data_IF_895285855242
#
_entry.id   IF_895285855242
#
_cell.length_a   1.000
_cell.length_b   1.000
_cell.length_c   1.000
_cell.angle_alpha   90.00
_cell.angle_beta   90.00
_cell.angle_gamma   90.00
#
_symmetry.space_group_name_H-M   'P 1'
#
loop_
_entity.id
_entity.type
_entity.pdbx_description
1 polymer ?
#
# COMPACT_ATOMS: atom_id res chain seq x y z
N UNK A 1 1.27 -1.13 6.20
CA UNK A 1 0.40 0.07 5.58
C UNK A 1 1.13 0.70 4.74
N UNK A 2 0.50 1.28 3.96
CA UNK A 2 1.34 2.17 2.53
C UNK A 2 0.64 3.48 2.88
N UNK A 3 1.38 4.09 3.04
CA UNK A 3 0.83 5.76 2.68
C UNK A 3 0.91 6.71 1.77
N UNK A 4 0.46 7.38 0.92
CA UNK A 4 0.23 8.39 -0.08
C UNK A 4 0.14 9.38 0.21
N UNK A 5 0.91 10.58 -0.21
CA UNK A 5 0.35 12.14 -0.24
C UNK A 5 1.11 12.91 -1.50
N UNK A 6 0.11 13.24 -2.03
CA UNK A 6 0.30 14.26 -3.20
C UNK A 6 0.78 15.98 -2.57
N UNK A 7 1.88 16.37 -2.93
CA UNK A 7 2.39 17.98 -2.69
C UNK A 7 2.33 17.89 -3.98
N UNK A 8 1.13 19.24 -3.95
CA UNK A 8 0.92 20.16 -5.23
C UNK A 8 1.49 19.35 -7.01
N UNK A 9 0.21 18.95 -7.33
CA UNK A 9 0.48 18.48 -8.96
C UNK A 9 1.17 17.45 -9.52
N UNK A 10 2.58 17.82 -8.80
CA UNK A 10 3.36 17.08 -9.18
C UNK A 10 4.38 15.94 -8.75
N UNK A 11 3.97 16.05 -7.27
CA UNK A 11 4.55 14.63 -6.75
C UNK A 11 3.70 13.75 -5.94
N UNK A 12 4.34 12.49 -6.34
CA UNK A 12 3.68 11.70 -4.96
C UNK A 12 4.66 11.07 -4.12
N UNK A 13 3.92 10.71 -3.07
CA UNK A 13 4.83 10.03 -2.22
C UNK A 13 4.55 8.28 -1.56
N UNK A 14 5.15 7.68 -1.70
CA UNK A 14 4.80 5.93 -1.31
C UNK A 14 5.70 5.56 0.03
N UNK A 15 4.85 5.62 1.07
CA UNK A 15 5.26 5.67 2.30
C UNK A 15 5.22 4.09 3.13
N UNK A 16 6.41 3.47 3.45
CA UNK A 16 6.20 1.95 4.15
C UNK A 16 6.93 2.26 4.99
N UNK A 17 6.57 1.42 6.29
CA UNK A 17 7.07 1.64 7.60
C UNK A 17 8.60 1.00 7.44
N UNK A 18 9.15 1.33 8.03
CA UNK A 18 11.08 1.29 7.97
C UNK A 18 11.37 -0.39 8.74
N UNK A 19 10.76 -1.62 8.73
CA UNK A 19 10.92 -2.54 9.36
C UNK A 19 12.82 -2.63 9.61
N UNK A 20 13.36 -2.78 8.82
CA UNK A 20 14.92 -3.08 8.53
C UNK A 20 15.20 -1.77 10.23
N UNK A 21 15.12 -0.68 9.99
CA UNK A 21 15.43 -0.03 11.44
C UNK A 21 15.07 -0.60 12.73
N UNK A 22 14.04 -1.57 12.63
CA UNK A 22 14.06 -2.52 14.01
C UNK A 22 14.28 -3.46 13.84
N UNK A 23 14.46 -4.53 12.85
CA UNK A 23 14.77 -5.95 12.71
C UNK A 23 15.53 -5.85 11.94
N UNK A 24 17.24 -5.70 13.10
CA UNK A 24 18.87 -5.90 11.96
C UNK A 24 18.74 -7.24 11.32
N UNK A 25 19.74 -7.26 10.44
CA UNK A 25 20.56 -9.03 10.02
C UNK A 25 21.01 -9.63 11.32
N UNK A 26 20.92 -10.43 11.53
CA UNK A 26 21.70 -11.92 12.49
C UNK A 26 21.19 -11.37 13.88
N UNK A 27 20.15 -10.83 13.86
CA UNK A 27 19.14 -10.70 15.23
C UNK A 27 18.43 -11.45 15.68
N UNK A 28 17.82 -11.90 16.54
CA UNK A 28 17.11 -13.16 16.95
C UNK A 28 15.63 -12.93 16.74
N UNK A 29 15.20 -11.54 16.15
CA UNK A 29 13.93 -11.23 15.92
C UNK A 29 14.26 -11.38 13.98
N UNK A 30 15.35 -11.20 13.18
CA UNK A 30 15.54 -11.69 12.27
C UNK A 30 15.63 -12.74 11.85
N UNK A 31 16.13 -13.97 12.49
CA UNK A 31 16.39 -15.02 12.35
C UNK A 31 15.01 -16.15 12.60
N UNK A 32 13.76 -15.74 13.08
CA UNK A 32 12.53 -15.98 13.53
C UNK A 32 11.45 -15.13 12.12
N UNK A 33 12.06 -14.48 11.99
CA UNK A 33 11.18 -13.37 10.65
C UNK A 33 11.34 -14.64 9.59
N UNK A 34 12.82 -15.09 9.16
CA UNK A 34 13.12 -15.62 8.16
C UNK A 34 13.23 -16.86 8.65
N UNK A 35 12.68 -17.74 9.26
CA UNK A 35 12.13 -18.98 9.42
C UNK A 35 10.70 -19.03 9.34
N UNK A 36 9.94 -17.82 9.46
CA UNK A 36 8.60 -17.69 9.24
C UNK A 36 8.55 -17.35 8.11
N UNK A 37 9.15 -16.89 7.56
CA UNK A 37 8.89 -16.64 6.01
C UNK A 37 7.99 -15.41 5.59
N UNK A 38 6.82 -15.96 6.00
CA UNK A 38 5.57 -14.82 5.54
C UNK A 38 4.36 -14.79 6.77
N UNK A 39 3.42 -13.67 6.82
CA UNK A 39 2.50 -13.67 7.74
C UNK A 39 1.44 -14.30 6.91
N UNK A 40 0.73 -15.60 7.76
CA UNK A 40 -0.58 -16.34 7.64
C UNK A 40 -1.41 -15.36 8.27
N UNK A 41 -2.33 -15.77 7.02
CA UNK A 41 -3.47 -14.67 7.21
C UNK A 41 -5.07 -15.71 6.97
N UNK A 42 -5.68 -16.48 8.20
CA UNK A 42 -7.04 -17.06 8.50
C UNK A 42 -7.69 -16.39 8.11
N UNK A 43 -9.07 -17.05 7.89
CA UNK A 43 -10.78 -16.45 8.17
C UNK A 43 -10.95 -15.78 9.55
N UNK A 44 -10.31 -16.21 10.66
CA UNK A 44 -10.65 -15.60 11.77
C UNK A 44 -9.72 -15.04 12.54
N UNK A 45 -8.34 -15.30 12.35
CA UNK A 45 -7.20 -14.74 12.87
C UNK A 45 -5.87 -14.59 11.75
N UNK A 46 -4.66 -13.48 12.44
CA UNK A 46 -3.36 -13.55 11.76
C UNK A 46 -2.52 -14.23 12.45
N UNK A 47 -1.60 -14.95 12.02
CA UNK A 47 -0.48 -14.99 12.64
C UNK A 47 0.76 -14.15 11.60
N UNK A 48 0.73 -13.20 12.83
CA UNK A 48 2.12 -12.70 11.91
C UNK A 48 3.59 -13.19 11.59
N UNK A 49 4.55 -13.03 10.63
CA UNK A 49 5.36 -12.63 10.42
C UNK A 49 6.63 -12.10 12.11
N UNK A 50 6.02 -11.14 11.98
CA UNK A 50 7.08 -10.20 13.29
C UNK A 50 6.21 -10.13 14.39
N UNK A 51 6.39 -9.92 15.65
CA UNK A 51 5.33 -9.57 16.81
C UNK A 51 4.63 -8.98 16.78
N UNK A 52 3.10 -9.18 16.87
CA UNK A 52 2.25 -7.83 17.06
C UNK A 52 2.89 -6.27 17.87
N UNK A 53 3.56 -6.25 18.37
CA UNK A 53 4.14 -5.19 18.91
C UNK A 53 5.01 -4.51 18.23
N UNK A 54 5.84 -4.89 17.02
CA UNK A 54 6.02 -4.56 16.13
C UNK A 54 5.38 -4.54 14.62
N UNK A 55 4.38 -5.21 14.30
CA UNK A 55 3.69 -5.66 12.80
C UNK A 55 2.46 -4.44 13.08
N UNK A 56 1.70 -4.59 14.44
CA UNK A 56 -0.05 -3.71 14.86
C UNK A 56 0.59 -2.26 15.81
N UNK A 57 2.17 -2.04 15.95
CA UNK A 57 2.57 -1.45 17.14
C UNK A 57 3.94 -0.35 16.43
N UNK A 58 4.41 -0.46 16.65
CA UNK A 58 5.77 0.80 16.10
C UNK A 58 5.90 0.56 14.69
N UNK A 59 5.85 -0.49 13.88
CA UNK A 59 5.88 -0.67 12.80
C UNK A 59 4.29 0.06 11.69
N UNK A 60 3.42 0.01 12.17
CA UNK A 60 2.11 0.68 12.00
C UNK A 60 2.09 1.89 11.75
N UNK A 61 1.67 2.66 10.42
CA UNK A 61 1.17 3.97 10.10
C UNK A 61 0.29 4.57 10.94
N UNK A 62 -0.40 4.62 12.10
CA UNK A 62 -0.79 4.86 12.70
C UNK A 62 -0.99 6.33 12.42
N UNK A 63 -2.46 7.17 12.63
CA UNK A 63 -3.15 8.22 12.45
C UNK A 63 -2.23 9.31 13.51
N UNK A 64 -1.87 10.00 13.27
CA UNK A 64 -1.62 11.35 14.63
C UNK A 64 0.20 10.94 15.30
N UNK A 65 0.67 9.93 14.80
CA UNK A 65 1.83 9.46 15.40
C UNK A 65 2.72 9.50 14.13
N UNK A 66 4.32 9.91 15.25
CA UNK A 66 5.29 9.74 14.35
C UNK A 66 5.54 8.38 14.03
N UNK A 67 6.19 7.83 12.59
CA UNK A 67 6.81 6.14 12.27
C UNK A 67 7.92 6.59 11.36
N UNK A 68 8.72 5.62 11.64
CA UNK A 68 9.71 5.58 10.76
C UNK A 68 9.56 5.15 9.87
N UNK A 69 9.60 5.59 8.01
CA UNK A 69 9.19 5.27 7.03
C UNK A 69 10.61 5.23 6.12
N UNK A 70 10.40 3.95 5.18
CA UNK A 70 11.16 4.25 3.83
C UNK A 70 10.34 5.03 3.01
N UNK A 71 10.46 6.28 2.53
CA UNK A 71 9.85 6.86 1.33
C UNK A 71 10.44 6.47 0.01
N UNK A 72 9.69 6.52 -0.83
CA UNK A 72 9.98 6.49 -2.61
C UNK A 72 8.96 8.09 -2.88
N UNK A 73 9.72 8.93 -3.30
CA UNK A 73 9.37 10.20 -3.49
C UNK A 73 9.70 10.59 -4.88
N UNK A 74 8.31 10.73 -5.91
CA UNK A 74 8.47 10.51 -6.83
C UNK A 74 8.13 12.03 -7.93
N UNK A 75 8.18 12.31 -8.66
CA UNK A 75 8.11 13.57 -9.83
C UNK A 75 7.27 12.57 -11.06
N UNK A 76 6.39 13.67 -11.06
CA UNK A 76 5.41 13.42 -12.38
C UNK A 76 5.31 14.18 -12.76
N UNK A 77 4.71 14.05 -14.56
CA UNK A 77 4.18 15.11 -15.60
C UNK A 77 2.70 15.21 -15.85
N UNK A 78 2.24 16.40 -16.20
CA UNK A 78 0.74 16.57 -16.30
C UNK A 78 -0.10 15.18 -16.93
N UNK A 79 0.98 14.04 -17.87
CA UNK A 79 0.11 13.17 -18.20
C UNK A 79 0.62 11.81 -17.37
N UNK A 80 1.15 12.43 -15.86
CA UNK A 80 1.30 11.04 -15.21
C UNK A 80 2.66 10.69 -15.16
N UNK A 81 3.87 10.58 -16.27
CA UNK A 81 4.90 10.29 -16.29
C UNK A 81 5.75 10.19 -15.39
N UNK A 82 6.84 9.15 -14.86
CA UNK A 82 7.30 9.44 -13.36
C UNK A 82 8.92 10.33 -14.91
N UNK A 83 9.44 11.29 -14.02
CA UNK A 83 10.40 12.16 -14.76
C UNK A 83 11.31 12.12 -13.87
N UNK A 84 11.27 12.05 -12.22
CA UNK A 84 12.11 12.11 -11.38
C UNK A 84 11.54 11.10 -10.22
N UNK A 85 12.81 10.47 -9.51
CA UNK A 85 12.52 9.70 -8.20
C UNK A 85 13.67 9.59 -7.41
N UNK A 86 13.55 9.60 -5.80
CA UNK A 86 14.13 9.40 -4.83
C UNK A 86 13.67 8.17 -3.75
N UNK A 87 14.78 7.25 -3.04
CA UNK A 87 14.54 6.32 -2.10
C UNK A 87 15.00 7.79 -0.40
N UNK A 88 14.61 7.48 0.52
CA UNK A 88 14.90 8.34 1.32
C UNK A 88 14.05 7.59 2.94
N UNK A 89 15.10 7.52 3.85
CA UNK A 89 14.49 7.16 5.03
C UNK A 89 13.78 8.69 5.66
N UNK A 90 12.83 8.50 6.45
CA UNK A 90 11.77 9.60 6.69
C UNK A 90 10.93 9.36 7.87
N UNK A 91 10.72 10.65 8.82
CA UNK A 91 9.48 9.97 9.61
C UNK A 91 8.50 10.97 8.85
N UNK A 92 7.42 9.74 9.39
CA UNK A 92 6.12 10.18 8.91
C UNK A 92 4.93 10.64 10.02
N UNK A 93 3.91 11.67 9.65
CA UNK A 93 2.83 11.72 10.58
C UNK A 93 1.55 11.05 9.61
N UNK A 94 0.84 10.26 9.87
CA UNK A 94 -0.12 9.94 9.11
C UNK A 94 -1.34 11.15 9.61
N UNK A 95 -2.52 11.79 8.77
CA UNK A 95 -3.51 12.54 9.23
C UNK A 95 -4.38 11.53 9.41
N UNK A 96 -4.69 10.71 8.71
CA UNK A 96 -5.85 10.32 8.90
C UNK A 96 -5.77 8.34 8.72
N UNK A 97 -6.14 7.13 9.15
CA UNK A 97 -6.30 6.46 8.73
C UNK A 97 -7.29 5.63 7.31
N UNK A 98 -6.99 5.72 6.07
CA UNK A 98 -7.58 5.60 5.20
C UNK A 98 -8.41 4.04 5.31
N UNK A 99 -10.29 3.58 5.52
CA UNK A 99 -10.60 3.11 4.81
C UNK A 99 -10.86 2.40 3.64
N UNK A 100 -10.72 1.89 2.99
CA UNK A 100 -10.96 1.88 1.39
C UNK A 100 -12.93 2.37 1.28
N UNK A 101 -13.80 1.25 1.64
CA UNK A 101 -15.49 1.60 1.91
C UNK A 101 -15.68 2.87 1.88
N UNK A 102 -15.01 3.67 3.01
CA UNK A 102 -14.96 4.90 3.07
C UNK A 102 -14.52 6.00 2.12
N UNK A 103 -13.48 5.52 1.76
CA UNK A 103 -12.67 6.51 0.45
C UNK A 103 -13.64 6.28 -0.65
N UNK A 104 -13.81 5.18 -0.92
CA UNK A 104 -14.67 4.83 -2.12
C UNK A 104 -16.24 5.95 -2.46
N UNK A 105 -16.65 5.73 -0.83
CA UNK A 105 -18.01 6.68 -0.73
C UNK A 105 -17.65 8.29 -1.06
N UNK A 106 -16.52 8.69 -0.62
CA UNK A 106 -15.90 9.94 -0.48
C UNK A 106 -16.07 10.26 -2.45
N UNK A 107 -15.37 9.69 -2.57
CA UNK A 107 -14.73 9.56 -4.14
C UNK A 107 -16.41 9.77 -5.35
N UNK A 108 -17.22 8.79 -4.65
CA UNK A 108 -18.52 8.87 -5.76
C UNK A 108 -19.40 9.52 -5.11
N UNK A 109 -19.00 10.39 -3.70
CA UNK A 109 -19.82 12.13 -3.36
C UNK A 109 -21.23 11.11 -2.74
N UNK A 110 -20.98 10.08 -1.92
CA UNK A 110 -22.35 9.15 -0.99
C UNK A 110 -21.82 9.25 0.06
N UNK A 111 -20.79 9.69 0.56
CA UNK A 111 -20.16 9.91 2.26
C UNK A 111 -21.08 10.62 3.06
N UNK A 112 -21.55 10.34 4.35
CA UNK A 112 -22.05 10.87 5.57
C UNK A 112 -21.64 12.26 5.90
N UNK A 113 -21.78 12.88 6.62
CA UNK A 113 -21.40 13.71 7.06
C UNK A 113 -20.12 14.07 8.39
N UNK A 114 -20.56 12.59 9.36
CA UNK A 114 -19.18 11.85 9.84
C UNK A 114 -18.08 11.20 9.08
N UNK A 115 -18.23 10.73 8.08
CA UNK A 115 -17.34 10.31 6.93
C UNK A 115 -16.39 11.47 6.44
N UNK A 116 -17.09 12.40 6.01
CA UNK A 116 -16.41 13.85 5.58
C UNK A 116 -15.62 14.49 6.64
N UNK A 117 -16.28 14.96 7.11
CA UNK A 117 -15.33 15.36 8.83
C UNK A 117 -14.16 14.43 8.98
N UNK A 118 -14.38 13.34 9.33
CA UNK A 118 -13.36 12.66 9.72
C UNK A 118 -11.75 13.00 8.06
N UNK A 119 -12.40 13.14 7.08
CA UNK A 119 -11.57 13.16 6.06
C UNK A 119 -11.33 14.31 5.85
N UNK A 120 -11.51 15.85 6.69
CA UNK A 120 -11.60 17.09 6.26
C UNK A 120 -10.34 17.15 5.64
N UNK A 121 -9.57 17.03 6.71
CA UNK A 121 -7.62 17.48 5.96
C UNK A 121 -7.10 16.92 4.92
N UNK A 122 -7.90 16.06 4.43
CA UNK A 122 -7.21 14.88 3.21
C UNK A 122 -8.29 15.32 1.96
N UNK A 123 -9.76 15.54 1.79
CA UNK A 123 -10.12 15.68 1.41
C UNK A 123 -9.85 16.66 -0.27
N UNK A 124 -9.22 17.75 0.15
CA UNK A 124 -8.77 18.45 -1.57
C UNK A 124 -7.96 17.33 -1.99
N UNK A 125 -6.77 16.51 -1.68
CA UNK A 125 -6.26 15.66 -2.13
C UNK A 125 -7.21 14.50 -3.39
N UNK A 126 -7.72 14.07 -2.66
CA UNK A 126 -8.65 13.07 -3.60
C UNK A 126 -8.74 13.13 -5.15
N UNK A 127 -8.96 14.20 -5.12
CA UNK A 127 -9.43 14.70 -6.82
C UNK A 127 -8.30 15.03 -7.58
N UNK A 128 -7.08 15.13 -6.95
CA UNK A 128 -5.52 14.61 -7.49
C UNK A 128 -5.51 13.56 -8.03
N UNK A 129 -5.18 12.88 -6.64
CA UNK A 129 -5.00 10.87 -6.81
C UNK A 129 -5.83 10.43 -7.55
N UNK A 130 -6.69 10.97 -7.68
CA UNK A 130 -8.11 10.17 -8.81
C UNK A 130 -7.49 10.48 -10.26
N UNK A 131 -7.07 11.75 -10.57
CA UNK A 131 -6.72 12.19 -11.41
C UNK A 131 -5.54 11.56 -12.10
N UNK A 132 -4.65 11.73 -11.28
CA UNK A 132 -3.57 11.05 -11.39
C UNK A 132 -3.45 9.19 -11.35
N UNK A 133 -4.52 8.56 -10.93
CA UNK A 133 -5.03 7.33 -11.02
C UNK A 133 -5.16 7.28 -12.00
N UNK A 134 -6.28 8.12 -13.22
CA UNK A 134 -6.30 7.59 -14.44
C UNK A 134 -5.47 7.36 -14.95
N UNK A 135 -4.49 8.63 -15.41
CA UNK A 135 -3.27 8.60 -16.04
C UNK A 135 -2.47 7.60 -16.08
N UNK A 136 -1.95 7.17 -14.97
CA UNK A 136 -1.64 6.19 -14.85
C UNK A 136 -2.33 4.69 -15.15
N UNK A 137 -3.11 4.40 -14.95
CA UNK A 137 -4.16 3.01 -15.66
C UNK A 137 -4.37 3.12 -17.39
N UNK A 138 -3.81 4.50 -17.75
CA UNK A 138 -4.41 4.30 -19.29
C UNK A 138 -3.01 3.80 -19.57
N UNK A 139 -1.81 4.76 -19.10
CA UNK A 139 -0.81 4.12 -19.34
C UNK A 139 -0.13 3.02 -19.47
N UNK A 140 -0.97 2.08 -18.21
CA UNK A 140 -0.51 1.09 -18.20
C UNK A 140 -0.96 0.05 -18.89
N UNK A 141 -2.66 0.41 -19.34
CA UNK A 141 -3.05 -0.23 -20.87
C UNK A 141 -2.27 -0.03 -21.98
N UNK A 142 -2.08 1.12 -21.85
CA UNK A 142 -0.99 1.36 -23.12
C UNK A 142 -0.05 0.33 -23.33
N UNK A 143 0.77 -0.07 -22.77
CA UNK A 143 1.87 -0.74 -22.30
C UNK A 143 1.56 -2.07 -22.43
N UNK A 144 0.12 -2.53 -22.92
CA UNK A 144 -0.44 -3.89 -23.12
C UNK A 144 -0.62 -4.83 -21.85
N UNK A 145 -0.70 -3.93 -20.21
CA UNK A 145 -0.84 -4.96 -19.33
C UNK A 145 -2.17 -5.57 -19.60
N UNK A 146 -1.96 -7.00 -18.94
CA UNK A 146 -3.18 -7.59 -18.74
C UNK A 146 -3.96 -7.76 -17.43
N UNK A 147 -5.38 -7.49 -17.53
CA UNK A 147 -5.51 -7.45 -16.34
C UNK A 147 -6.47 -8.74 -15.47
N UNK A 148 -6.11 -10.02 -15.05
CA UNK A 148 -6.71 -11.04 -14.35
C UNK A 148 -7.57 -10.20 -13.24
N UNK A 149 -9.26 -11.01 -13.42
CA UNK A 149 -9.67 -10.79 -12.61
C UNK A 149 -9.29 -12.37 -11.40
N UNK A 150 -8.74 -12.28 -10.47
CA UNK A 150 -8.53 -12.72 -9.36
C UNK A 150 -9.79 -12.49 -8.67
N UNK A 151 -11.05 -13.83 -8.78
CA UNK A 151 -11.86 -13.90 -7.70
C UNK A 151 -11.58 -14.20 -6.78
N UNK A 152 -11.11 -13.16 -5.65
CA UNK A 152 -11.17 -13.23 -3.74
C UNK A 152 -12.29 -13.47 -3.26
N UNK A 153 -12.25 -14.60 -2.32
CA UNK A 153 -13.57 -14.18 -1.55
C UNK A 153 -13.06 -13.99 -0.35
N UNK A 154 -14.18 -13.35 0.61
CA UNK A 154 -14.28 -13.50 1.91
C UNK A 154 -15.44 -14.24 2.32
N UNK A 155 -14.88 -15.29 3.44
CA UNK A 155 -15.70 -15.54 4.51
C UNK A 155 -16.13 -15.18 5.75
N UNK A 156 -17.79 -15.30 5.45
CA UNK A 156 -18.63 -14.64 6.86
C UNK A 156 -18.38 -15.70 8.02
N UNK A 157 -17.88 -15.62 8.92
CA UNK A 157 -17.97 -16.20 10.34
C UNK A 157 -19.19 -15.92 11.28
N UNK A 158 -19.73 -17.09 11.90
CA UNK A 158 -20.76 -16.47 12.64
C UNK A 158 -19.48 -16.62 14.04
N UNK A 159 -20.43 -15.87 15.48
CA UNK A 159 -19.78 -15.60 16.66
C UNK A 159 -19.01 -17.07 17.04
N UNK A 160 -19.29 -18.26 16.38
CA UNK A 160 -18.58 -19.31 16.92
C UNK A 160 -17.17 -19.80 15.69
N UNK A 161 -16.92 -19.01 15.03
CA UNK A 161 -16.18 -18.91 13.89
C UNK A 161 -16.28 -20.38 13.03
N UNK A 162 -17.56 -20.73 12.46
CA UNK A 162 -17.91 -21.23 11.69
C UNK A 162 -18.66 -20.28 10.49
N UNK A 163 -18.45 -21.09 8.94
CA UNK A 163 -18.55 -20.47 7.73
C UNK A 163 -19.48 -20.06 7.72
N UNK A 164 -20.60 -19.24 7.48
CA UNK A 164 -21.78 -18.79 7.23
C UNK A 164 -22.22 -18.44 5.98
N UNK A 165 -21.49 -17.98 5.38
CA UNK A 165 -21.22 -17.35 4.04
C UNK A 165 -19.97 -16.59 3.46
N UNK A 166 -20.29 -17.06 1.99
CA UNK A 166 -19.06 -16.65 1.44
C UNK A 166 -19.38 -15.54 0.29
N UNK A 167 -18.54 -14.46 0.17
CA UNK A 167 -19.13 -13.25 -0.78
C UNK A 167 -17.90 -12.79 -1.39
N UNK A 168 -18.03 -13.01 -2.87
CA UNK A 168 -16.90 -12.38 -3.74
C UNK A 168 -16.62 -10.85 -2.97
N UNK A 169 -15.24 -10.36 -2.83
CA UNK A 169 -14.66 -9.00 -2.76
C UNK A 169 -14.62 -8.60 -3.51
N UNK A 170 -15.32 -7.59 -3.95
CA UNK A 170 -15.48 -6.64 -4.72
C UNK A 170 -14.41 -5.23 -4.48
N UNK A 171 -13.29 -5.39 -5.37
CA UNK A 171 -12.34 -4.31 -5.41
C UNK A 171 -12.85 -2.68 -5.88
N UNK A 172 -12.74 -1.52 -5.35
CA UNK A 172 -13.44 -0.48 -5.49
C UNK A 172 -12.04 0.36 -6.24
N UNK A 173 -12.71 1.80 -6.53
CA UNK A 173 -12.22 2.82 -7.20
C UNK A 173 -10.43 2.84 -6.16
N UNK A 174 -10.80 3.22 -4.87
CA UNK A 174 -9.86 3.46 -3.65
C UNK A 174 -8.45 2.63 -3.76
N UNK A 175 -8.98 0.81 -4.01
CA UNK A 175 -8.11 0.07 -4.02
C UNK A 175 -7.00 -0.11 -5.21
N UNK A 176 -7.78 0.10 -6.33
CA UNK A 176 -7.22 0.12 -7.67
C UNK A 176 -6.57 1.12 -7.63
N UNK A 177 -6.64 2.64 -6.92
CA UNK A 177 -5.96 3.71 -7.03
C UNK A 177 -4.56 3.60 -6.35
N UNK A 178 -4.28 3.31 -5.23
CA UNK A 178 -3.45 2.67 -4.11
C UNK A 178 -2.36 1.87 -4.99
N UNK A 179 -3.35 0.78 -5.79
CA UNK A 179 -2.17 -0.54 -6.14
C UNK A 179 -1.50 -0.08 -7.26
N UNK A 180 -1.85 1.15 -8.07
CA UNK A 180 -1.15 1.68 -8.88
C UNK A 180 -0.49 2.34 -8.58
N UNK A 181 -0.15 3.31 -7.61
CA UNK A 181 1.13 4.03 -6.88
C UNK A 181 1.58 3.19 -6.01
N UNK A 182 1.53 2.32 -5.50
CA UNK A 182 2.52 0.89 -5.06
C UNK A 182 2.97 0.28 -6.43
N UNK A 183 2.48 0.28 -7.49
CA UNK A 183 2.97 -0.37 -8.65
C UNK A 183 4.26 0.59 -9.15
N UNK A 184 3.82 1.86 -9.13
CA UNK A 184 4.55 3.10 -9.59
C UNK A 184 5.95 2.84 -9.03
N UNK A 185 5.99 2.75 -7.37
CA UNK A 185 6.78 2.57 -6.44
C UNK A 185 7.86 1.50 -7.06
N UNK A 186 7.08 0.00 -7.03
CA UNK A 186 7.74 -0.98 -7.60
C UNK A 186 8.48 -0.40 -8.47
N UNK A 187 8.35 -0.32 -9.75
CA UNK A 187 8.71 0.04 -10.98
C UNK A 187 10.16 1.19 -10.71
N UNK A 188 9.85 2.43 -9.60
CA UNK A 188 11.31 3.05 -9.18
C UNK A 188 12.27 1.86 -8.61
N UNK A 189 11.76 1.09 -7.53
CA UNK A 189 12.52 0.17 -6.79
C UNK A 189 13.41 -0.56 -7.51
N UNK A 190 12.57 -1.52 -8.56
CA UNK A 190 13.49 -1.81 -9.86
C UNK A 190 14.24 -1.59 -10.59
N UNK A 191 14.07 -0.18 -11.19
CA UNK A 191 15.09 0.50 -11.31
C UNK A 191 16.04 0.84 -10.97
N UNK A 192 16.26 1.55 -9.83
CA UNK A 192 17.06 1.67 -8.83
C UNK A 192 17.90 0.45 -8.53
N UNK A 193 17.45 -0.59 -8.05
CA UNK A 193 18.21 -1.70 -8.03
C UNK A 193 19.13 -1.84 -9.61
N UNK A 194 18.24 -2.24 -10.58
CA UNK A 194 19.29 -2.05 -12.24
C UNK A 194 20.19 -1.38 -12.06
N UNK A 195 19.85 0.02 -12.01
CA UNK A 195 21.22 0.91 -11.85
C UNK A 195 22.27 0.60 -10.74
N UNK A 196 22.13 0.13 -9.76
CA UNK A 196 22.99 -0.13 -8.97
C UNK A 196 23.75 -1.46 -8.89
N UNK A 197 23.21 -2.21 -9.97
CA UNK A 197 23.59 -3.94 -10.07
C UNK A 197 22.97 -4.65 -9.30
N UNK A 198 22.23 -4.39 -8.18
CA UNK A 198 21.67 -5.03 -6.79
C UNK A 198 21.15 -6.60 -7.64
N UNK A 199 21.31 -7.30 -6.96
CA UNK A 199 19.84 -8.53 -7.15
C UNK A 199 18.85 -8.16 -6.71
N UNK A 200 17.68 -8.41 -7.68
CA UNK A 200 16.82 -8.21 -6.97
C UNK A 200 15.64 -9.24 -7.02
N UNK A 201 14.89 -10.23 -5.85
CA UNK A 201 14.63 -11.32 -6.13
C UNK A 201 12.99 -10.83 -6.30
N UNK A 202 12.10 -11.58 -7.10
CA UNK A 202 10.83 -11.15 -6.89
C UNK A 202 10.17 -12.54 -6.78
N UNK A 203 9.74 -13.16 -7.72
CA UNK A 203 9.13 -14.51 -7.30
C UNK A 203 10.15 -15.89 -7.83
N UNK A 204 10.39 -16.94 -7.15
CA UNK A 204 11.12 -18.03 -7.61
C UNK A 204 10.78 -18.44 -9.08
N UNK A 205 11.60 -18.54 -10.49
CA UNK A 205 11.39 -19.10 -11.54
C UNK A 205 10.46 -20.87 -11.27
N UNK A 206 9.84 -21.11 -11.92
CA UNK A 206 9.23 -22.76 -12.15
C UNK A 206 10.53 -23.49 -12.70
N UNK A 207 11.44 -22.93 -12.95
CA UNK A 207 12.82 -23.47 -13.63
C UNK A 207 13.80 -23.76 -12.29
N UNK A 208 13.77 -22.92 -11.76
CA UNK A 208 14.74 -23.10 -10.39
C UNK A 208 14.26 -23.78 -9.10
#
# INVERSE_FOLDING_TARGET
>A
LVGSEMCIRDRLGVHIADVSHYVKPGSELNEEAFNRATSVYYADQVVPMLPKSLSNGICSLNEKELRLAFSCLMRLDQDGNLTDYKFVKSIICSRVKGVYSEINALLAGTADAETQAKYAEVLDQLPAMKELYAHRARLRKERGCIDFESGEVKLILDENGHCIDVKKRTSGESEAMIEEFMLLANQCAAHFARVKHCLLYTSPSPRD
#
